data_IF_279242240254
#
_entry.id   IF_279242240254
#
_cell.length_a   1.000
_cell.length_b   1.000
_cell.length_c   1.000
_cell.angle_alpha   90.00
_cell.angle_beta   90.00
_cell.angle_gamma   90.00
#
_symmetry.space_group_name_H-M   'P 1'
#
loop_
_entity.id
_entity.type
_entity.pdbx_description
1 polymer ?
#
# COMPACT_ATOMS: atom_id res chain seq x y z
N UNK A 1 -22.00 10.31 -11.96
CA UNK A 1 -22.51 9.37 -13.09
C UNK A 1 -21.15 9.16 -14.36
N UNK A 2 -20.36 10.38 -14.61
CA UNK A 2 -19.28 10.43 -15.67
C UNK A 2 -17.90 10.19 -14.96
N UNK A 3 -17.64 9.81 -14.08
CA UNK A 3 -16.55 9.35 -13.11
C UNK A 3 -16.90 7.88 -13.03
N UNK A 4 -17.98 7.67 -13.17
CA UNK A 4 -18.10 6.37 -12.97
C UNK A 4 -18.07 5.01 -14.64
N UNK A 5 -18.77 5.85 -15.16
CA UNK A 5 -18.62 5.28 -16.78
C UNK A 5 -16.78 5.56 -17.11
N UNK A 6 -16.44 6.63 -17.00
CA UNK A 6 -15.04 6.73 -17.34
C UNK A 6 -13.77 5.91 -17.21
N UNK A 7 -14.17 5.45 -16.06
CA UNK A 7 -13.63 4.52 -15.15
C UNK A 7 -13.35 2.93 -15.27
N UNK A 8 -14.93 2.85 -15.88
CA UNK A 8 -15.48 1.03 -16.15
C UNK A 8 -15.00 0.96 -17.81
N UNK A 9 -14.69 2.28 -18.30
CA UNK A 9 -14.36 2.52 -20.17
C UNK A 9 -12.64 1.70 -19.64
N UNK A 10 -11.88 2.71 -18.58
CA UNK A 10 -10.92 2.57 -18.49
C UNK A 10 -10.21 0.89 -18.06
N UNK A 11 -11.12 0.37 -17.10
CA UNK A 11 -11.25 -0.58 -16.92
C UNK A 11 -11.44 -2.09 -18.33
N UNK A 12 -12.04 -1.28 -18.86
CA UNK A 12 -12.63 -1.94 -20.22
C UNK A 12 -11.20 -2.40 -21.60
N UNK A 13 -10.65 -1.13 -21.30
CA UNK A 13 -9.42 -0.74 -22.16
C UNK A 13 -8.36 -1.61 -22.13
N UNK A 14 -7.96 -1.56 -20.69
CA UNK A 14 -7.61 -2.09 -19.74
C UNK A 14 -7.60 -3.75 -20.14
N UNK A 15 -8.27 -4.31 -19.69
CA UNK A 15 -8.68 -5.71 -19.91
C UNK A 15 -8.80 -6.43 -21.18
N UNK A 16 -8.74 -5.63 -22.19
CA UNK A 16 -8.93 -5.68 -23.92
C UNK A 16 -7.57 -5.54 -24.47
N UNK A 17 -6.78 -4.69 -23.35
CA UNK A 17 -5.51 -4.65 -23.64
C UNK A 17 -4.32 -5.65 -23.10
N UNK A 18 -4.72 -6.20 -22.15
CA UNK A 18 -4.41 -7.60 -21.16
C UNK A 18 -4.25 -8.95 -22.15
N UNK A 19 -6.02 -8.99 -22.34
CA UNK A 19 -6.20 -10.19 -23.22
C UNK A 19 -5.67 -10.19 -24.65
N UNK A 20 -4.81 -9.39 -25.38
CA UNK A 20 -4.38 -9.27 -26.46
C UNK A 20 -2.88 -9.71 -26.41
N UNK A 21 -2.55 -8.96 -25.20
CA UNK A 21 -0.90 -9.64 -24.79
C UNK A 21 -0.92 -10.64 -24.86
N UNK A 22 -1.49 -10.89 -23.72
CA UNK A 22 -1.67 -12.67 -23.09
C UNK A 22 -1.46 -13.61 -24.57
N UNK A 23 -3.01 -13.01 -25.64
CA UNK A 23 -3.27 -14.02 -26.72
C UNK A 23 -1.48 -13.81 -27.35
N UNK A 24 -0.95 -12.87 -27.36
CA UNK A 24 0.20 -12.87 -28.68
C UNK A 24 0.81 -13.59 -27.94
N UNK A 25 1.23 -13.75 -26.43
CA UNK A 25 2.78 -14.45 -25.57
C UNK A 25 2.04 -16.29 -26.06
N UNK A 26 0.62 -16.84 -26.22
CA UNK A 26 0.33 -17.67 -26.53
C UNK A 26 0.73 -18.10 -27.71
N UNK A 27 0.26 -17.59 -28.62
CA UNK A 27 0.52 -17.50 -30.60
C UNK A 27 2.01 -17.74 -30.47
N UNK A 28 2.86 -16.43 -29.64
CA UNK A 28 4.21 -16.67 -30.26
C UNK A 28 4.78 -18.08 -29.92
N UNK A 29 4.40 -18.72 -28.48
CA UNK A 29 5.04 -20.06 -27.95
C UNK A 29 4.83 -21.17 -28.79
N UNK A 30 3.22 -20.69 -29.45
CA UNK A 30 2.83 -21.94 -30.24
C UNK A 30 3.61 -21.95 -31.62
N UNK A 31 4.29 -21.17 -31.95
CA UNK A 31 4.61 -20.80 -33.04
C UNK A 31 6.35 -21.79 -33.19
N UNK A 32 6.87 -21.34 -32.27
CA UNK A 32 8.29 -21.79 -31.34
C UNK A 32 7.99 -23.83 -31.20
N UNK A 33 6.85 -24.23 -30.79
CA UNK A 33 6.57 -25.23 -30.41
C UNK A 33 6.42 -26.15 -32.07
N UNK A 34 5.58 -25.45 -33.16
CA UNK A 34 5.37 -26.17 -34.27
C UNK A 34 6.13 -25.99 -35.35
N UNK A 35 7.89 -24.84 -34.87
CA UNK A 35 8.93 -25.30 -35.65
C UNK A 35 9.88 -25.87 -35.04
N UNK A 36 9.23 -26.84 -33.73
CA UNK A 36 10.40 -27.45 -32.89
C UNK A 36 11.58 -26.84 -33.07
N UNK A 37 11.48 -25.29 -32.43
CA UNK A 37 12.28 -24.65 -32.11
C UNK A 37 12.45 -24.59 -30.41
N UNK A 38 13.09 -25.74 -29.84
CA UNK A 38 12.87 -25.32 -28.37
C UNK A 38 13.83 -24.39 -27.95
N UNK A 39 14.81 -23.91 -28.15
CA UNK A 39 16.19 -23.46 -27.45
C UNK A 39 15.28 -21.83 -27.72
N UNK A 40 15.09 -21.95 -28.84
CA UNK A 40 14.18 -19.68 -29.16
C UNK A 40 12.65 -20.27 -28.35
N UNK A 41 12.12 -21.46 -28.18
CA UNK A 41 11.36 -21.17 -26.87
C UNK A 41 10.87 -20.62 -25.34
N UNK A 42 12.74 -21.87 -25.05
CA UNK A 42 13.48 -21.66 -24.10
C UNK A 42 13.95 -20.24 -23.75
N UNK A 43 14.43 -19.18 -24.54
CA UNK A 43 14.74 -18.32 -24.67
C UNK A 43 13.73 -17.11 -24.44
N UNK A 44 12.71 -17.47 -25.08
CA UNK A 44 11.55 -16.57 -25.50
C UNK A 44 10.57 -16.34 -24.46
N UNK A 45 10.66 -17.52 -23.47
CA UNK A 45 10.12 -17.85 -21.93
C UNK A 45 10.93 -17.07 -21.21
N UNK A 46 12.18 -17.23 -21.02
CA UNK A 46 12.70 -16.70 -19.91
C UNK A 46 13.06 -15.17 -19.69
N UNK A 47 13.15 -14.58 -21.46
CA UNK A 47 13.32 -13.16 -21.47
C UNK A 47 11.67 -12.27 -21.47
N UNK A 48 10.67 -13.07 -21.77
CA UNK A 48 9.30 -12.29 -21.81
C UNK A 48 8.61 -13.24 -20.65
N UNK A 49 8.40 -13.90 -20.64
CA UNK A 49 7.50 -14.75 -20.19
C UNK A 49 7.56 -14.85 -18.41
N UNK A 50 8.75 -15.52 -18.07
CA UNK A 50 9.40 -15.18 -16.82
C UNK A 50 9.25 -13.86 -16.14
N UNK A 51 10.05 -12.73 -16.71
CA UNK A 51 9.88 -11.42 -16.09
C UNK A 51 8.47 -10.69 -15.77
N UNK A 52 7.10 -11.42 -17.04
CA UNK A 52 5.81 -10.64 -16.40
C UNK A 52 4.90 -11.63 -15.48
N UNK A 53 5.62 -13.36 -15.31
CA UNK A 53 5.27 -14.04 -14.18
C UNK A 53 5.77 -13.28 -12.97
N UNK A 54 6.98 -13.27 -12.27
CA UNK A 54 7.61 -12.66 -11.17
C UNK A 54 6.69 -11.45 -10.99
N UNK A 55 6.67 -10.58 -11.94
CA UNK A 55 6.45 -9.27 -11.24
C UNK A 55 4.68 -9.66 -11.19
N UNK A 56 3.77 -10.70 -11.72
CA UNK A 56 2.56 -10.76 -11.28
C UNK A 56 2.61 -11.22 -10.44
N UNK A 57 3.60 -12.35 -10.29
CA UNK A 57 3.46 -12.95 -8.79
C UNK A 57 4.07 -11.91 -7.32
N UNK A 58 4.91 -11.21 -7.54
CA UNK A 58 5.53 -10.36 -6.65
C UNK A 58 4.17 -9.64 -6.43
N UNK A 59 3.25 -9.17 -7.22
CA UNK A 59 1.77 -8.22 -6.62
C UNK A 59 0.70 -9.40 -6.28
N UNK A 60 0.69 -10.46 -6.86
CA UNK A 60 -0.46 -11.31 -6.33
C UNK A 60 -0.16 -11.56 -4.80
N UNK A 61 1.34 -12.27 -4.43
CA UNK A 61 1.92 -12.26 -3.40
C UNK A 61 1.55 -11.73 -2.35
N UNK A 62 2.43 -10.10 -2.42
CA UNK A 62 1.76 -8.78 -1.56
C UNK A 62 0.51 -9.09 -1.47
N UNK A 63 -0.11 -8.68 -2.36
CA UNK A 63 -2.12 -8.89 -2.02
C UNK A 63 -2.78 -9.64 -0.90
N UNK A 64 -1.95 -11.27 -1.40
CA UNK A 64 -2.22 -12.36 -0.66
C UNK A 64 -2.01 -12.25 0.71
N UNK A 65 -1.01 -11.54 1.24
CA UNK A 65 -0.83 -11.20 2.64
C UNK A 65 -2.44 -10.09 2.67
N UNK A 66 -2.75 -9.53 2.54
CA UNK A 66 -3.57 -9.14 2.90
C UNK A 66 -5.27 -9.40 3.37
N UNK A 67 -5.28 -11.07 3.03
CA UNK A 67 -6.42 -11.63 3.36
C UNK A 67 -6.37 -12.04 4.48
N UNK A 68 -4.85 -11.84 5.82
CA UNK A 68 -4.76 -12.29 6.42
C UNK A 68 -5.66 -10.64 7.42
N UNK A 69 -6.40 -9.54 6.95
CA UNK A 69 -7.03 -8.44 7.36
C UNK A 69 -8.19 -9.01 7.13
N UNK A 70 -9.33 -9.18 8.10
CA UNK A 70 -10.51 -10.58 8.22
C UNK A 70 -11.53 -8.96 8.05
N UNK A 71 -11.23 -7.72 8.21
CA UNK A 71 -12.11 -6.26 8.21
C UNK A 71 -12.53 -5.85 7.11
N UNK A 72 -13.24 -6.30 6.19
CA UNK A 72 -13.23 -5.99 5.24
C UNK A 72 -13.07 -4.74 4.42
N UNK A 73 -13.71 -3.05 5.18
CA UNK A 73 -13.38 -2.34 5.03
C UNK A 73 -11.62 -1.92 4.88
N UNK A 74 -11.16 -2.09 5.95
CA UNK A 74 -9.69 -1.91 6.25
C UNK A 74 -8.68 -3.03 5.19
N UNK A 75 -9.24 -4.42 4.96
CA UNK A 75 -8.53 -4.73 3.63
C UNK A 75 -8.95 -3.81 2.14
N UNK A 76 -10.20 -3.71 2.08
CA UNK A 76 -10.45 -2.92 0.85
C UNK A 76 -9.50 -1.91 0.72
N UNK A 77 -9.45 -1.05 1.48
CA UNK A 77 -8.44 0.27 1.57
C UNK A 77 -7.40 -0.35 1.77
N UNK A 78 -6.43 -1.00 2.42
CA UNK A 78 -5.25 -1.46 2.22
C UNK A 78 -4.75 -1.41 0.54
N UNK A 79 -5.85 -2.70 0.19
CA UNK A 79 -5.85 -3.60 -1.19
C UNK A 79 -5.88 -1.76 -2.06
N UNK A 80 -6.66 -0.68 -2.11
CA UNK A 80 -6.19 -0.18 -2.87
C UNK A 80 -5.41 1.17 -2.98
N UNK A 81 -5.29 1.19 -2.22
CA UNK A 81 -3.86 1.96 -1.66
C UNK A 81 -2.42 1.24 -2.17
N UNK A 82 -2.18 0.14 -2.00
CA UNK A 82 -1.27 -0.68 -2.17
C UNK A 82 -1.19 -0.64 -3.72
N UNK A 83 -2.19 -1.33 -4.74
CA UNK A 83 -2.18 -1.38 -5.81
C UNK A 83 -2.08 -0.10 -6.63
N UNK A 84 -2.34 1.41 -6.07
CA UNK A 84 -2.04 2.65 -6.44
C UNK A 84 -0.59 2.89 -6.27
N UNK A 85 -0.21 2.47 -4.98
CA UNK A 85 1.24 2.76 -4.53
C UNK A 85 1.99 2.02 -6.12
N UNK A 86 1.66 0.77 -6.02
CA UNK A 86 2.34 -0.22 -7.09
C UNK A 86 2.32 0.44 -8.50
N UNK A 87 1.48 0.92 -9.10
CA UNK A 87 1.00 1.75 -10.39
C UNK A 87 1.88 2.44 -10.69
N UNK A 88 2.06 3.11 -9.73
CA UNK A 88 3.04 4.84 -9.57
C UNK A 88 4.58 3.83 -9.31
N UNK A 89 4.90 2.98 -9.36
CA UNK A 89 6.52 2.44 -9.46
C UNK A 89 6.79 2.49 -8.07
N UNK A 90 6.26 2.55 -6.97
CA UNK A 90 6.51 2.38 -5.28
C UNK A 90 6.82 0.66 -5.19
N UNK A 91 7.97 0.22 -5.04
CA UNK A 91 8.05 -1.09 -4.18
C UNK A 91 7.50 -0.59 -2.96
N UNK A 92 6.98 -1.85 -3.23
CA UNK A 92 5.69 -1.99 -1.44
C UNK A 92 6.22 -3.46 -0.70
N UNK A 93 6.47 -3.46 0.62
CA UNK A 93 6.95 -4.31 1.48
C UNK A 93 5.57 -4.40 2.42
N UNK A 94 4.87 -5.70 2.36
CA UNK A 94 3.58 -6.33 3.29
C UNK A 94 4.42 -7.08 4.32
N UNK A 95 4.07 -7.08 5.11
CA UNK A 95 3.86 -7.95 6.61
C UNK A 95 3.07 -8.26 7.35
N UNK A 96 2.41 -8.92 7.37
CA UNK A 96 1.10 -9.18 7.88
C UNK A 96 0.94 -10.41 7.94
N UNK A 97 1.72 -11.37 8.99
CA UNK A 97 1.61 -12.75 8.95
C UNK A 97 0.86 -13.61 9.79
N UNK A 98 0.03 -12.81 10.67
CA UNK A 98 -0.94 -13.15 11.22
C UNK A 98 -2.55 -12.62 11.09
N UNK A 99 -3.62 -13.23 11.54
CA UNK A 99 -4.67 -13.08 10.94
C UNK A 99 -5.56 -11.55 11.98
N UNK A 100 -6.01 -10.67 11.20
CA UNK A 100 -6.73 -9.69 11.91
C UNK A 100 -8.33 -9.82 12.37
N UNK A 101 -8.80 -10.18 13.12
CA UNK A 101 -9.80 -10.83 13.64
C UNK A 101 -10.71 -9.40 13.97
N UNK A 102 -10.43 -8.32 14.66
CA UNK A 102 -10.71 -7.39 14.98
C UNK A 102 -9.87 -6.19 15.44
N UNK A 103 -10.31 -5.01 15.49
CA UNK A 103 -9.80 -3.90 16.14
C UNK A 103 -10.66 -3.47 17.47
N UNK A 104 -9.83 -2.92 18.25
CA UNK A 104 -10.59 -2.30 19.70
C UNK A 104 -10.82 -0.52 19.23
N UNK A 105 -10.93 -0.42 18.21
CA UNK A 105 -11.53 1.18 17.59
C UNK A 105 -12.47 0.62 16.45
N UNK A 106 -13.37 1.90 16.61
CA UNK A 106 -14.25 1.87 15.51
C UNK A 106 -13.76 1.94 14.05
N UNK A 107 -14.35 1.43 13.30
CA UNK A 107 -14.04 0.81 11.57
C UNK A 107 -13.60 2.20 10.72
N UNK A 108 -14.81 3.14 11.24
CA UNK A 108 -14.40 4.48 10.23
C UNK A 108 -13.69 5.07 10.54
N UNK A 109 -13.14 5.52 11.62
CA UNK A 109 -12.30 5.74 12.40
C UNK A 109 -10.47 5.06 12.12
N UNK A 110 -9.99 3.77 12.32
CA UNK A 110 -9.39 3.12 11.70
C UNK A 110 -8.91 3.31 10.39
N UNK A 111 -10.19 3.44 9.44
CA UNK A 111 -10.24 3.53 7.75
C UNK A 111 -9.76 4.80 7.83
N UNK A 112 -9.65 5.91 8.39
CA UNK A 112 -9.08 7.44 8.06
C UNK A 112 -8.12 7.09 8.68
N UNK A 113 -7.48 6.57 9.62
CA UNK A 113 -6.28 6.82 10.13
C UNK A 113 -5.14 6.26 9.24
N UNK A 114 -5.46 4.93 8.84
CA UNK A 114 -4.75 4.29 7.77
C UNK A 114 -4.88 5.06 6.48
N UNK A 115 -5.73 5.57 5.87
CA UNK A 115 -5.66 5.87 4.95
C UNK A 115 -4.84 7.22 4.20
N UNK A 116 -5.14 8.02 5.61
CA UNK A 116 -4.08 9.78 5.67
C UNK A 116 -2.58 8.89 5.96
N UNK A 117 -2.17 7.97 6.68
CA UNK A 117 -0.90 7.25 6.80
C UNK A 117 -0.67 6.76 5.38
N UNK A 118 -1.11 5.82 4.79
CA UNK A 118 -1.05 5.82 3.39
C UNK A 118 -0.87 6.56 2.73
N UNK A 119 -1.26 7.47 2.50
CA UNK A 119 -1.70 8.80 1.54
C UNK A 119 -0.52 9.52 1.87
N UNK A 120 -0.01 9.94 2.85
CA UNK A 120 1.50 10.48 3.45
C UNK A 120 2.51 9.49 3.00
N UNK A 121 2.66 8.54 2.94
CA UNK A 121 3.60 7.76 2.49
C UNK A 121 3.82 7.59 1.10
N UNK A 122 2.76 7.21 -0.02
CA UNK A 122 2.93 6.82 -1.01
C UNK A 122 3.07 8.86 -1.56
N UNK A 123 3.00 9.69 -1.20
CA UNK A 123 2.90 10.99 -1.59
C UNK A 123 4.38 11.38 -1.40
N UNK A 124 4.69 10.71 -0.44
CA UNK A 124 6.44 10.96 -0.07
C UNK A 124 7.31 10.42 -0.95
N UNK A 125 7.38 9.06 -0.76
CA UNK A 125 7.79 7.52 -1.88
C UNK A 125 7.59 8.53 -2.92
N UNK A 126 6.60 8.77 -3.83
CA UNK A 126 6.60 8.88 -5.36
C UNK A 126 7.65 9.77 -5.57
N UNK A 127 8.05 11.36 -4.65
CA UNK A 127 9.01 11.92 -4.69
C UNK A 127 10.88 11.38 -5.26
N UNK A 128 11.04 10.04 -4.46
CA UNK A 128 12.49 9.63 -4.76
C UNK A 128 12.72 9.03 -5.73
N UNK A 129 13.83 8.56 -5.70
CA UNK A 129 14.71 8.11 -7.31
C UNK A 129 14.08 6.39 -7.00
N UNK A 130 14.11 5.99 -5.57
CA UNK A 130 13.90 4.69 -5.74
C UNK A 130 12.66 4.91 -4.29
N UNK A 131 11.26 4.87 -5.30
CA UNK A 131 10.39 4.92 -4.09
C UNK A 131 9.90 3.89 -3.58
N UNK A 132 9.70 3.55 -2.27
CA UNK A 132 9.97 2.22 -1.24
C UNK A 132 8.72 2.46 -0.42
N UNK A 133 8.28 1.30 0.37
CA UNK A 133 6.98 1.53 1.23
C UNK A 133 6.89 0.63 1.80
N UNK A 134 6.70 0.43 3.37
CA UNK A 134 6.59 -0.55 4.12
C UNK A 134 5.34 -0.83 4.78
N UNK A 135 4.68 -1.69 5.04
CA UNK A 135 3.61 -1.93 5.74
C UNK A 135 3.60 -3.14 6.64
N UNK A 136 3.35 -2.95 8.20
CA UNK A 136 3.80 -4.01 8.41
C UNK A 136 2.74 -4.06 10.12
N UNK A 137 2.09 -5.45 10.38
CA UNK A 137 1.44 -5.42 11.90
C UNK A 137 2.39 -6.35 12.09
N UNK A 138 2.24 -5.73 13.93
CA UNK A 138 3.24 -6.45 15.05
C UNK A 138 2.40 -6.90 16.00
N UNK A 139 1.58 -7.87 16.26
CA UNK A 139 0.91 -7.83 17.95
C UNK A 139 1.77 -8.09 18.70
N UNK A 140 1.76 -7.77 19.46
CA UNK A 140 2.63 -7.77 20.89
C UNK A 140 1.51 -8.01 22.24
N UNK A 141 1.88 -8.91 22.92
CA UNK A 141 1.17 -9.19 24.23
C UNK A 141 -0.35 -8.44 24.07
N UNK A 142 -0.54 -7.25 24.89
CA UNK A 142 -1.21 -6.59 24.89
C UNK A 142 -1.79 -5.80 24.23
N UNK A 143 -1.00 -5.72 22.90
CA UNK A 143 -1.49 -4.42 21.95
C UNK A 143 -1.20 -4.94 20.13
N UNK A 144 -2.20 -3.82 19.14
CA UNK A 144 -1.89 -4.15 17.93
C UNK A 144 -1.19 -3.29 17.42
N UNK A 145 0.18 -3.14 16.80
CA UNK A 145 0.79 -1.91 15.85
C UNK A 145 0.48 -2.07 14.48
N UNK A 146 0.44 -1.23 14.02
CA UNK A 146 0.23 -0.88 12.21
C UNK A 146 1.12 0.02 12.08
N UNK A 147 2.59 -0.52 11.59
CA UNK A 147 3.95 0.35 11.08
C UNK A 147 3.53 0.48 9.45
N UNK A 148 3.25 1.79 9.32
CA UNK A 148 3.69 2.15 8.17
C UNK A 148 5.11 2.84 8.10
N UNK A 149 6.05 2.71 7.17
CA UNK A 149 7.33 3.19 6.69
C UNK A 149 7.64 3.37 5.34
N UNK A 150 7.77 4.90 4.97
CA UNK A 150 8.48 5.12 3.67
C UNK A 150 9.56 5.60 4.10
N UNK A 151 10.77 5.98 2.79
CA UNK A 151 11.47 7.15 2.00
C UNK A 151 11.12 8.15 2.12
N UNK A 152 11.80 8.99 1.88
CA UNK A 152 11.28 10.61 1.42
C UNK A 152 12.76 11.27 1.01
N UNK A 153 12.54 12.50 0.10
CA UNK A 153 13.84 13.43 -0.63
C UNK A 153 13.79 14.36 -0.03
N UNK A 154 12.47 15.11 0.39
CA UNK A 154 12.91 16.62 0.92
C UNK A 154 13.13 16.26 2.38
N UNK A 155 14.13 17.60 3.12
CA UNK A 155 13.89 17.33 4.33
C UNK A 155 12.78 17.52 5.13
N UNK A 156 12.61 16.59 6.11
CA UNK A 156 11.35 16.29 7.15
C UNK A 156 11.31 17.71 8.08
N UNK A 157 10.20 18.47 8.19
CA UNK A 157 10.36 19.28 9.09
C UNK A 157 10.31 18.70 10.50
N UNK A 158 10.59 19.16 11.54
CA UNK A 158 10.56 18.90 13.58
C UNK A 158 9.17 18.50 13.26
N UNK A 159 9.04 17.21 14.29
CA UNK A 159 7.62 16.16 14.14
C UNK A 159 6.66 17.04 14.71
N UNK A 160 6.79 17.92 16.00
CA UNK A 160 5.69 18.77 16.32
C UNK A 160 5.10 19.98 15.04
N UNK A 161 5.95 20.41 14.66
CA UNK A 161 5.62 21.19 13.34
C UNK A 161 4.33 20.54 11.86
N UNK A 162 4.69 19.03 11.36
CA UNK A 162 3.68 18.32 10.91
C UNK A 162 2.41 18.05 11.13
N UNK A 163 2.16 17.80 12.26
CA UNK A 163 1.03 16.93 13.54
C UNK A 163 0.03 19.27 13.78
N UNK A 164 0.78 20.15 13.03
CA UNK A 164 0.01 21.52 13.20
C UNK A 164 -1.13 21.83 12.15
N UNK A 165 -1.80 22.10 12.95
CA UNK A 165 -3.18 22.68 11.85
C UNK A 165 -2.85 23.48 10.87
N UNK A 166 -2.78 23.13 9.37
CA UNK A 166 -2.94 23.87 8.43
C UNK A 166 -1.22 23.76 8.16
N UNK A 167 -0.56 23.17 8.81
CA UNK A 167 0.69 22.57 8.52
C UNK A 167 0.63 21.87 6.76
N UNK A 168 1.68 22.31 6.03
CA UNK A 168 2.13 21.93 5.03
C UNK A 168 3.49 21.59 4.04
N UNK A 169 3.80 20.64 3.87
CA UNK A 169 5.29 21.24 2.79
C UNK A 169 4.46 21.02 1.47
N UNK A 170 2.95 20.73 1.30
CA UNK A 170 2.71 20.67 -0.24
C UNK A 170 2.01 21.82 -0.73
N UNK A 171 2.02 22.63 -0.55
CA UNK A 171 0.80 24.11 -0.95
C UNK A 171 -0.01 24.67 -0.34
N UNK A 172 -0.43 25.10 -0.46
CA UNK A 172 -1.91 25.74 0.35
C UNK A 172 -3.26 25.55 0.12
N UNK A 173 -3.75 25.03 1.16
CA UNK A 173 -5.04 23.91 0.92
C UNK A 173 -4.96 22.75 0.74
N UNK A 174 -3.42 22.55 1.94
CA UNK A 174 -3.33 21.24 2.11
C UNK A 174 -2.36 20.84 3.73
N UNK A 175 -3.11 20.12 4.51
CA UNK A 175 -2.53 20.24 5.68
C UNK A 175 -3.01 20.10 6.93
N UNK A 176 -4.35 19.35 6.69
CA UNK A 176 -5.36 18.75 7.49
C UNK A 176 -5.09 17.31 7.64
N UNK A 177 -4.56 16.33 6.84
CA UNK A 177 -4.46 15.13 7.34
C UNK A 177 -4.09 14.45 8.27
N UNK A 178 -2.58 15.44 8.96
CA UNK A 178 -2.13 14.43 9.96
C UNK A 178 -2.35 15.48 11.55
N UNK A 179 -2.95 16.84 11.20
CA UNK A 179 -3.47 16.87 12.12
C UNK A 179 -5.10 16.58 12.75
N UNK A 180 -5.95 16.18 11.92
CA UNK A 180 -7.10 14.96 12.06
C UNK A 180 -6.55 14.06 12.28
N UNK A 181 -5.41 13.47 12.06
CA UNK A 181 -5.27 11.71 12.60
C UNK A 181 -4.93 11.92 14.09
N UNK A 182 -4.32 12.77 14.58
CA UNK A 182 -4.00 13.45 15.69
C UNK A 182 -5.23 13.57 16.65
N UNK A 183 -6.33 14.11 15.89
CA UNK A 183 -7.68 14.16 16.70
C UNK A 183 -8.31 13.04 16.87
N UNK A 184 -8.32 12.31 15.63
CA UNK A 184 -9.12 11.43 15.56
C UNK A 184 -8.32 10.29 16.63
N UNK A 185 -6.92 10.20 16.55
CA UNK A 185 -6.42 9.16 17.93
C UNK A 185 -6.70 9.56 18.93
N UNK A 186 -6.76 11.10 19.42
CA UNK A 186 -7.15 11.59 20.99
C UNK A 186 -8.35 11.14 21.20
N UNK A 187 -9.30 10.55 20.21
CA UNK A 187 -10.56 10.03 20.90
C UNK A 187 -10.57 9.27 21.72
N UNK A 188 -9.68 8.30 21.35
CA UNK A 188 -9.09 6.51 21.40
C UNK A 188 -7.85 6.80 22.83
N UNK A 189 -8.46 6.39 24.36
CA UNK A 189 -7.54 6.43 25.63
C UNK A 189 -6.52 4.84 25.46
N UNK A 190 -7.04 3.78 24.39
CA UNK A 190 -6.37 2.67 24.08
C UNK A 190 -5.31 2.68 22.84
N UNK A 191 -5.39 4.46 22.17
CA UNK A 191 -4.60 3.94 20.73
C UNK A 191 -3.59 5.10 21.05
N UNK A 192 -2.31 5.07 20.99
CA UNK A 192 -1.35 5.97 20.56
C UNK A 192 -0.81 6.48 19.16
N UNK A 193 -0.22 7.11 18.39
CA UNK A 193 0.13 7.51 17.38
C UNK A 193 1.80 8.08 17.44
N UNK A 194 2.94 7.03 17.53
CA UNK A 194 4.58 7.55 17.59
C UNK A 194 5.10 7.84 15.72
N UNK A 195 5.94 8.92 15.59
CA UNK A 195 6.57 9.27 14.48
C UNK A 195 7.91 9.34 14.83
N UNK A 196 9.02 8.09 13.84
CA UNK A 196 10.18 8.10 14.43
C UNK A 196 10.90 8.25 12.49
N UNK A 197 11.26 9.85 12.60
CA UNK A 197 12.64 10.21 11.67
C UNK A 197 13.61 9.35 11.79
N UNK A 198 14.15 8.19 10.94
CA UNK A 198 15.99 8.08 11.11
C UNK A 198 16.27 7.04 9.60
N UNK A 199 17.46 7.46 9.53
CA UNK A 199 18.20 6.77 8.40
C UNK A 199 17.43 7.02 6.99
N UNK A 200 17.09 8.30 6.70
CA UNK A 200 16.24 8.21 5.43
C UNK A 200 14.47 7.86 5.14
N UNK A 201 14.36 7.00 6.27
CA UNK A 201 13.00 6.45 6.17
C UNK A 201 12.04 7.66 7.42
N UNK A 202 10.87 7.78 6.95
CA UNK A 202 9.66 8.34 7.91
C UNK A 202 8.66 6.81 8.27
N UNK A 203 8.82 6.91 9.77
CA UNK A 203 8.02 5.93 10.27
C UNK A 203 6.99 6.10 11.25
N UNK A 204 5.75 5.64 10.78
CA UNK A 204 4.44 6.25 11.59
C UNK A 204 3.76 4.39 12.24
N UNK A 205 3.60 4.38 13.53
CA UNK A 205 3.52 3.47 14.53
C UNK A 205 1.99 4.12 15.16
N UNK A 206 0.80 3.12 14.80
CA UNK A 206 -0.28 2.95 15.44
C UNK A 206 -0.92 2.08 16.19
N UNK A 207 -0.80 2.13 17.68
CA UNK A 207 -0.54 1.16 18.74
C UNK A 207 -1.60 0.99 19.33
N UNK A 208 -2.70 0.07 18.75
CA UNK A 208 -4.09 -0.13 19.64
C UNK A 208 -4.09 -1.09 20.49
N UNK A 209 -4.09 -0.73 21.93
CA UNK A 209 -4.06 -1.41 23.17
C UNK A 209 -5.40 -2.72 22.84
N UNK A 210 -5.28 -4.05 23.86
CA UNK A 210 -6.36 -4.81 23.36
C UNK A 210 -7.22 -4.69 24.94
N UNK A 211 -6.61 -4.36 26.02
CA UNK A 211 -7.24 -3.40 27.48
C UNK A 211 -6.74 -2.45 27.52
N UNK A 212 -7.90 -1.43 28.04
CA UNK A 212 -7.85 -0.27 28.83
C UNK A 212 -6.96 -0.37 30.25
N UNK A 213 -5.92 0.13 30.38
CA UNK A 213 -5.44 -0.03 32.20
C UNK A 213 -6.23 0.07 32.56
N UNK A 214 -7.16 -0.33 33.57
CA UNK A 214 -7.62 -0.07 35.11
C UNK A 214 -8.89 0.92 35.33
N UNK A 215 -9.97 0.28 35.56
CA UNK A 215 -10.71 0.45 36.38
C UNK A 215 -11.06 -0.70 36.99
#
# INVERSE_FOLDING_TARGET
>A
LQQYTSRLEELHKNMRSFRHDYINILLSMFGYIQDKDIDGLEKYFNDKVMPLSKAMQSNNFKISLLQNIAVPEIKGLFSAKIIRAQEIGIDVYIDIAEAIKSFKMDSIDLSRIIGILLDNAIEASEKCDKPSMKVARVNKVDSVLIVIINNYKDKVPPIYKIYERGFSTKGNNRGIGLSNLREIVGKYENTSLDTVIENGEFKQIVAIRNKIEGR
#
